data_IF_504651239231
#
_entry.id   IF_504651239231
#
_cell.length_a   1.000
_cell.length_b   1.000
_cell.length_c   1.000
_cell.angle_alpha   90.00
_cell.angle_beta   90.00
_cell.angle_gamma   90.00
#
_symmetry.space_group_name_H-M   'P 1'
#
loop_
_entity.id
_entity.type
_entity.pdbx_description
1 polymer ?
#
# COMPACT_ATOMS: atom_id res chain seq x y z
N UNK A 1 12.51 -7.51 19.78
CA UNK A 1 13.42 -6.49 19.88
C UNK A 1 12.82 -5.65 18.37
N UNK A 2 12.70 -4.05 18.70
CA UNK A 2 12.39 -3.74 17.81
C UNK A 2 13.51 -3.49 16.64
N UNK A 3 13.45 -3.62 15.35
CA UNK A 3 13.82 -3.65 14.50
C UNK A 3 13.72 -2.58 13.54
N UNK A 4 14.81 -1.82 12.80
CA UNK A 4 13.97 -0.68 11.59
C UNK A 4 14.42 -1.21 10.22
N UNK A 5 13.47 -1.11 9.34
CA UNK A 5 13.68 -1.46 7.85
C UNK A 5 13.90 0.08 7.18
N UNK A 6 14.28 0.63 6.02
CA UNK A 6 14.13 1.71 5.09
C UNK A 6 13.44 0.82 3.78
N UNK A 7 12.36 1.57 3.09
CA UNK A 7 12.26 0.99 2.02
C UNK A 7 12.88 2.31 1.00
N UNK A 8 13.65 2.61 0.80
CA UNK A 8 14.49 3.18 -0.20
C UNK A 8 13.76 3.58 -1.69
N UNK A 9 12.75 2.58 -1.78
CA UNK A 9 11.47 3.28 -3.15
C UNK A 9 10.20 2.41 -3.51
N UNK A 10 9.08 3.28 -2.73
CA UNK A 10 7.65 3.05 -2.84
C UNK A 10 7.30 4.03 -3.87
N UNK A 11 5.57 3.19 -4.39
CA UNK A 11 5.09 4.42 -5.34
C UNK A 11 4.09 4.30 -4.71
N UNK A 12 3.75 5.61 -4.83
CA UNK A 12 2.38 6.55 -4.13
C UNK A 12 1.60 7.48 -4.94
N UNK A 13 0.20 7.19 -4.95
CA UNK A 13 -0.72 7.77 -5.87
C UNK A 13 -1.30 9.28 -4.71
N UNK A 14 -0.79 10.42 -5.09
CA UNK A 14 -1.03 11.81 -4.57
C UNK A 14 -2.31 12.36 -5.54
N UNK A 15 -3.37 13.05 -4.79
CA UNK A 15 -4.41 13.32 -5.11
C UNK A 15 -4.02 15.02 -5.29
N UNK A 16 -4.30 15.48 -6.18
CA UNK A 16 -4.82 16.90 -6.09
C UNK A 16 -4.59 17.77 -4.96
N UNK A 17 -5.22 17.53 -4.07
CA UNK A 17 -4.83 17.90 -2.96
C UNK A 17 -3.75 17.61 -1.90
N UNK A 18 -3.13 16.92 -2.65
CA UNK A 18 -1.44 16.36 -1.62
C UNK A 18 -1.41 15.75 -0.63
N UNK A 19 -2.44 14.75 -0.91
CA UNK A 19 -3.06 13.23 0.20
C UNK A 19 -2.59 12.28 -0.62
N UNK A 20 -1.91 11.31 -0.03
CA UNK A 20 -1.30 10.37 -0.54
C UNK A 20 -2.67 9.33 -0.13
N UNK A 21 -3.28 8.94 -1.49
CA UNK A 21 -4.32 7.59 -1.87
C UNK A 21 -4.44 6.36 -2.03
N UNK A 22 -2.97 5.78 -2.37
CA UNK A 22 -2.55 4.75 -2.27
C UNK A 22 -0.99 4.72 -2.24
N UNK A 23 -0.64 3.44 -2.16
CA UNK A 23 0.97 2.88 -2.29
C UNK A 23 1.24 1.80 -2.96
N UNK A 24 2.50 1.55 -3.29
CA UNK A 24 2.74 -0.01 -3.45
C UNK A 24 4.49 -0.16 -4.15
N UNK A 25 4.43 -1.37 -3.77
CA UNK A 25 6.12 -1.80 -4.35
C UNK A 25 6.58 -1.23 -6.15
N UNK A 26 5.14 -1.30 -6.87
CA UNK A 26 4.93 -0.69 -8.22
C UNK A 26 4.31 0.00 -8.46
N UNK A 27 4.01 0.81 -9.86
CA UNK A 27 3.04 2.05 -10.11
C UNK A 27 1.78 0.93 -9.95
N UNK A 28 1.62 -0.27 -10.60
CA UNK A 28 0.56 -1.02 -10.70
C UNK A 28 -0.35 -0.90 -9.35
N UNK A 29 0.51 -1.50 -8.65
CA UNK A 29 0.19 -1.87 -7.36
C UNK A 29 -0.48 -0.23 -6.37
N UNK A 30 0.27 0.52 -6.04
CA UNK A 30 -0.10 1.84 -5.89
C UNK A 30 -1.48 1.73 -6.69
N UNK A 31 -1.41 1.98 -7.45
CA UNK A 31 -3.05 2.41 -8.40
C UNK A 31 -4.25 1.69 -7.80
N UNK A 32 -3.40 -0.01 -7.93
CA UNK A 32 -4.77 -0.89 -7.48
C UNK A 32 -5.37 -0.46 -5.73
N UNK A 33 -4.22 -0.44 -5.08
CA UNK A 33 -4.46 0.11 -3.53
C UNK A 33 -5.10 1.67 -3.24
N UNK A 34 -5.10 2.10 -4.64
CA UNK A 34 -5.56 3.71 -4.46
C UNK A 34 -6.99 3.67 -4.77
N UNK A 35 -7.34 2.86 -5.86
CA UNK A 35 -8.58 2.24 -6.31
C UNK A 35 -9.56 1.57 -5.16
N UNK A 36 -8.79 0.79 -4.37
CA UNK A 36 -9.63 -0.59 -3.54
C UNK A 36 -10.05 0.64 -2.22
N UNK A 37 -9.11 1.80 -2.04
CA UNK A 37 -9.36 2.34 -0.69
C UNK A 37 -10.22 3.66 -1.09
N UNK A 38 -10.42 3.95 -2.40
CA UNK A 38 -11.24 5.20 -2.91
C UNK A 38 -12.30 5.22 -2.67
N UNK A 39 -12.68 4.04 -2.48
CA UNK A 39 -14.48 3.63 -2.72
C UNK A 39 -15.28 4.93 -4.29
N UNK A 40 -14.61 5.79 -4.66
CA UNK A 40 -14.69 6.63 -6.26
C UNK A 40 -14.69 5.84 -7.17
N UNK A 41 -13.51 5.26 -7.70
CA UNK A 41 -13.01 4.71 -9.01
C UNK A 41 -13.19 3.17 -8.72
N UNK A 42 -13.71 2.52 -9.95
CA UNK A 42 -13.97 0.57 -9.71
C UNK A 42 -12.77 0.53 -10.46
N UNK A 43 -12.25 1.23 -11.31
CA UNK A 43 -10.70 1.19 -11.64
C UNK A 43 -9.59 2.44 -11.94
N UNK A 44 -8.62 1.48 -12.07
CA UNK A 44 -7.11 2.71 -12.18
C UNK A 44 -7.23 4.17 -12.91
N UNK A 45 -7.67 3.40 -14.59
CA UNK A 45 -7.48 4.23 -15.85
C UNK A 45 -8.36 5.10 -15.63
N UNK A 46 -10.27 4.55 -15.01
CA UNK A 46 -11.10 5.85 -14.91
C UNK A 46 -10.06 6.95 -14.44
N UNK A 47 -9.70 6.51 -12.66
CA UNK A 47 -8.92 7.52 -11.73
C UNK A 47 -8.25 8.23 -12.28
N UNK A 48 -7.30 7.61 -13.41
CA UNK A 48 -5.75 8.21 -13.75
C UNK A 48 -7.00 9.27 -14.93
N UNK A 49 -7.53 9.12 -15.44
CA UNK A 49 -8.42 9.79 -16.54
C UNK A 49 -8.59 11.23 -16.01
N UNK A 50 -9.21 10.92 -14.95
CA UNK A 50 -9.91 12.00 -13.79
C UNK A 50 -9.10 13.24 -13.60
N UNK A 51 -7.66 13.41 -13.88
CA UNK A 51 -6.65 14.26 -13.71
C UNK A 51 -6.46 14.97 -12.29
N UNK A 52 -7.25 13.88 -11.27
CA UNK A 52 -6.96 14.08 -10.37
C UNK A 52 -5.79 13.75 -9.60
N UNK A 53 -5.35 12.99 -10.03
CA UNK A 53 -4.63 12.15 -9.05
C UNK A 53 -2.67 11.82 -9.96
N UNK A 54 -1.98 11.67 -9.58
CA UNK A 54 -0.54 11.45 -10.14
C UNK A 54 0.09 10.06 -9.25
N UNK A 55 1.14 9.37 -9.67
CA UNK A 55 2.03 8.48 -9.52
C UNK A 55 2.91 8.97 -8.74
N UNK A 56 4.02 9.22 -8.10
CA UNK A 56 5.15 9.08 -8.30
C UNK A 56 5.98 8.54 -6.79
N UNK A 57 7.38 8.35 -6.58
CA UNK A 57 7.95 7.75 -5.61
C UNK A 57 8.09 8.36 -4.62
N UNK A 58 8.11 7.45 -3.54
CA UNK A 58 8.95 8.04 -2.01
C UNK A 58 9.54 7.03 -1.32
N UNK A 59 10.15 7.54 -0.36
CA UNK A 59 10.85 6.45 0.74
C UNK A 59 10.19 6.26 1.96
N UNK A 60 10.14 5.62 2.80
CA UNK A 60 9.53 4.97 4.16
C UNK A 60 10.40 4.26 5.00
N UNK A 61 10.01 4.81 6.09
CA UNK A 61 11.09 3.88 7.34
C UNK A 61 9.73 3.43 7.81
N UNK A 62 10.37 2.13 8.11
CA UNK A 62 9.14 0.69 9.01
C UNK A 62 10.31 0.39 10.35
N UNK A 63 9.22 0.82 11.27
CA UNK A 63 10.04 -0.34 12.61
C UNK A 63 8.66 -1.47 12.55
N UNK A 64 9.08 -2.25 13.46
CA UNK A 64 8.52 -3.75 13.85
C UNK A 64 9.53 -4.12 14.78
N UNK A 65 8.47 -5.01 15.40
CA UNK A 65 9.14 -5.90 16.51
C UNK A 65 9.23 -7.63 15.70
N UNK A 66 10.64 -8.06 15.88
CA UNK A 66 10.70 -9.12 15.44
C UNK A 66 10.03 -10.49 15.74
N UNK A 67 9.93 -10.15 17.07
CA UNK A 67 9.56 -11.22 17.98
C UNK A 67 7.98 -11.33 18.14
N UNK A 68 7.15 -10.48 17.50
CA UNK A 68 5.76 -10.41 17.00
C UNK A 68 5.43 -10.57 15.91
N UNK A 69 6.13 -10.51 14.67
CA UNK A 69 6.36 -11.23 13.30
C UNK A 69 6.28 -12.24 13.19
N UNK A 70 6.64 -13.09 13.98
CA UNK A 70 6.62 -14.97 14.24
C UNK A 70 4.83 -15.09 14.44
N UNK A 71 4.52 -14.59 15.30
CA UNK A 71 2.57 -14.43 16.12
C UNK A 71 1.93 -14.15 14.88
N UNK A 72 2.20 -12.93 14.24
CA UNK A 72 1.73 -12.58 13.25
C UNK A 72 1.56 -13.81 12.22
N UNK A 73 2.69 -14.37 11.50
CA UNK A 73 2.63 -15.29 10.26
C UNK A 73 2.10 -16.26 10.93
N UNK A 74 1.52 -16.65 12.05
CA UNK A 74 0.86 -18.04 12.52
C UNK A 74 -0.93 -17.55 12.32
N UNK A 75 -1.24 -16.13 12.69
CA UNK A 75 -2.11 -15.81 12.59
C UNK A 75 -2.68 -15.90 11.03
N UNK A 76 -1.54 -15.08 10.08
CA UNK A 76 -2.26 -15.08 8.81
C UNK A 76 -2.32 -16.67 8.01
N UNK A 77 -1.48 -17.39 8.18
CA UNK A 77 -1.62 -18.45 7.91
C UNK A 77 -2.91 -19.40 8.40
N UNK A 78 -3.38 -19.05 9.68
CA UNK A 78 -4.97 -19.91 10.58
C UNK A 78 -5.71 -18.91 9.38
N UNK A 79 -5.74 -17.69 9.26
CA UNK A 79 -6.82 -17.03 8.60
C UNK A 79 -6.91 -17.40 7.21
N UNK A 80 -5.83 -17.69 6.79
CA UNK A 80 -5.80 -17.77 4.96
C UNK A 80 -6.21 -19.35 4.97
N UNK A 81 -6.29 -20.65 6.04
CA UNK A 81 -6.64 -21.50 5.64
C UNK A 81 -8.41 -21.83 6.53
N UNK A 82 -8.65 -20.75 7.02
CA UNK A 82 -10.12 -20.70 7.04
C UNK A 82 -10.67 -20.31 6.03
N UNK A 83 -10.67 -19.44 5.49
CA UNK A 83 -10.75 -18.82 4.39
C UNK A 83 -11.08 -20.14 3.15
N UNK A 84 -10.52 -21.05 2.61
CA UNK A 84 -10.41 -21.87 1.68
C UNK A 84 -11.39 -22.50 1.66
#
# INVERSE_FOLDING_TARGET
MAKRAKIEKIFVVVSRSGGIVGCGIDAPSACRDAVENSGIHSNWKDMALSGGYGVTTATANVNYDKDKLDECFAYWREAAAALS
#
